data_IF_896226961990
#
_entry.id   IF_896226961990
#
_cell.length_a   1.000
_cell.length_b   1.000
_cell.length_c   1.000
_cell.angle_alpha   90.00
_cell.angle_beta   90.00
_cell.angle_gamma   90.00
#
_symmetry.space_group_name_H-M   'P 1'
#
loop_
_entity.id
_entity.type
_entity.pdbx_description
1 polymer ?
#
# COMPACT_ATOMS: atom_id res chain seq x y z
N UNK A 1 5.58 -6.85 11.52
CA UNK A 1 4.14 -6.01 11.83
C UNK A 1 3.92 -5.71 9.84
N UNK A 2 2.06 -6.74 9.23
CA UNK A 2 1.80 -6.49 8.18
C UNK A 2 0.95 -5.18 7.92
N UNK A 3 2.07 -4.61 7.28
CA UNK A 3 1.24 -2.67 6.52
C UNK A 3 1.05 -3.01 5.38
N UNK A 4 -0.25 -2.01 5.03
CA UNK A 4 -0.87 -2.25 3.99
C UNK A 4 -0.61 -0.33 3.23
N UNK A 5 -0.10 -0.36 2.09
CA UNK A 5 -0.76 1.13 1.76
C UNK A 5 -1.20 1.50 0.84
N UNK A 6 -2.11 2.34 1.22
CA UNK A 6 -3.42 2.93 -0.13
C UNK A 6 -2.77 3.75 -1.01
N UNK A 7 -2.34 3.92 -2.16
CA UNK A 7 -1.69 4.86 -2.94
C UNK A 7 -0.06 4.52 -2.49
N UNK A 8 0.40 3.52 -2.57
CA UNK A 8 1.75 3.18 -2.50
C UNK A 8 2.93 3.54 -3.77
N UNK A 9 2.53 3.69 -4.70
CA UNK A 9 3.14 4.59 -5.98
C UNK A 9 3.32 6.03 -5.68
N UNK A 10 2.79 6.64 -4.45
CA UNK A 10 3.05 7.82 -4.20
C UNK A 10 4.42 8.56 -3.92
N UNK A 11 5.00 9.53 -3.95
CA UNK A 11 6.72 10.08 -3.72
C UNK A 11 6.97 9.29 -2.03
N UNK A 12 5.93 10.22 -1.22
CA UNK A 12 6.30 9.94 -0.02
C UNK A 12 5.85 8.24 0.81
N UNK A 13 4.38 8.20 -0.17
CA UNK A 13 4.13 6.58 0.55
C UNK A 13 5.47 5.61 -0.60
N UNK A 14 5.57 5.47 -1.05
CA UNK A 14 6.55 4.19 -1.40
C UNK A 14 8.32 4.42 -0.65
N UNK A 15 8.46 5.86 -0.54
CA UNK A 15 9.54 6.39 0.51
C UNK A 15 9.87 5.35 1.92
N UNK A 16 8.04 5.80 2.66
CA UNK A 16 8.21 5.11 3.46
C UNK A 16 7.71 3.25 3.53
N UNK A 17 7.35 2.94 2.25
CA UNK A 17 6.61 1.44 2.19
C UNK A 17 8.14 0.81 2.57
N UNK A 18 9.31 1.09 1.48
CA UNK A 18 10.84 0.98 1.50
C UNK A 18 11.04 0.92 2.93
N UNK A 19 10.90 1.94 3.83
CA UNK A 19 11.83 2.66 4.90
C UNK A 19 10.73 1.20 5.98
N UNK A 20 9.94 0.88 6.17
CA UNK A 20 9.31 -0.25 6.76
C UNK A 20 9.32 -1.49 6.22
N UNK A 21 9.81 -2.05 5.39
CA UNK A 21 10.05 -3.26 4.62
C UNK A 21 11.67 -3.16 4.74
N UNK A 22 12.60 -2.48 4.93
CA UNK A 22 13.95 -2.08 5.84
C UNK A 22 14.25 -2.88 6.88
N UNK A 23 12.80 -2.41 7.67
CA UNK A 23 12.56 -2.28 8.91
C UNK A 23 12.30 -3.65 9.69
N UNK A 24 12.00 -4.50 8.61
CA UNK A 24 11.56 -6.01 8.72
C UNK A 24 10.10 -6.33 8.60
N UNK A 25 9.30 -5.18 8.20
CA UNK A 25 7.90 -5.22 8.39
C UNK A 25 7.78 -5.86 6.78
N UNK A 26 6.02 -6.46 7.76
CA UNK A 26 5.57 -7.45 5.97
C UNK A 26 4.91 -6.20 5.14
N UNK A 27 5.58 -5.57 4.19
CA UNK A 27 4.88 -4.50 3.61
C UNK A 27 4.00 -4.86 2.35
N UNK A 28 3.09 -4.52 2.21
CA UNK A 28 2.51 -4.49 0.78
C UNK A 28 1.84 -2.97 0.38
N UNK A 29 0.76 -2.92 -0.66
CA UNK A 29 0.06 -1.56 -0.81
C UNK A 29 -0.68 -1.88 -2.40
N UNK A 30 -1.53 -1.20 -2.45
CA UNK A 30 -2.06 -0.86 -3.94
C UNK A 30 -2.08 0.61 -4.14
N UNK A 31 -2.23 0.66 -5.58
CA UNK A 31 -2.12 2.03 -6.40
C UNK A 31 -2.93 1.45 -8.07
N UNK A 32 -3.57 3.12 -7.61
CA UNK A 32 -4.72 2.98 -9.33
C UNK A 32 -3.54 3.10 -10.25
N UNK A 33 -2.64 3.82 -10.52
CA UNK A 33 -1.66 3.96 -11.93
C UNK A 33 -0.14 3.07 -11.33
N UNK A 34 0.37 2.41 -12.61
CA UNK A 34 1.23 1.32 -12.86
C UNK A 34 2.40 2.89 -13.04
N UNK A 35 3.41 2.64 -12.67
CA UNK A 35 4.64 3.52 -12.70
C UNK A 35 5.87 2.88 -12.36
N UNK A 36 6.94 4.16 -12.57
CA UNK A 36 8.48 3.84 -11.78
C UNK A 36 8.02 3.04 -10.23
N UNK A 37 7.78 3.62 -9.66
CA UNK A 37 7.17 3.61 -8.28
C UNK A 37 7.11 2.38 -7.77
N UNK A 38 6.11 1.89 -8.23
CA UNK A 38 5.25 0.36 -8.08
C UNK A 38 6.14 -0.11 -8.94
N UNK A 39 6.70 -0.32 -9.79
CA UNK A 39 7.06 -1.16 -10.42
C UNK A 39 8.57 -1.18 -9.64
N UNK A 40 9.39 -0.74 -9.04
CA UNK A 40 10.18 -0.82 -8.05
C UNK A 40 10.18 -1.34 -7.27
N UNK A 41 9.10 -1.02 -6.27
CA UNK A 41 8.27 -1.85 -5.10
C UNK A 41 8.17 -3.32 -5.13
N UNK A 42 7.80 -3.91 -6.91
CA UNK A 42 7.61 -5.00 -7.21
C UNK A 42 8.90 -5.54 -7.28
N UNK A 43 10.04 -4.89 -7.54
CA UNK A 43 11.69 -5.81 -8.28
C UNK A 43 12.22 -5.91 -6.21
N UNK A 44 11.89 -5.25 -5.34
CA UNK A 44 12.06 -5.20 -4.01
C UNK A 44 11.56 -6.57 -3.49
N UNK A 45 10.52 -7.43 -3.80
CA UNK A 45 9.87 -8.55 -3.77
C UNK A 45 8.36 -7.59 -2.70
N UNK A 46 8.08 -6.48 -2.54
CA UNK A 46 7.02 -6.17 -2.16
C UNK A 46 4.95 -6.48 -3.18
N UNK A 47 4.62 -6.78 -2.51
CA UNK A 47 3.29 -6.92 -2.98
C UNK A 47 2.73 -5.76 -3.54
N UNK A 48 2.53 -5.14 -4.82
CA UNK A 48 1.92 -4.14 -5.03
C UNK A 48 0.27 -4.40 -6.11
N UNK A 49 -0.42 -4.63 -5.75
CA UNK A 49 -1.59 -4.53 -6.24
C UNK A 49 -2.12 -3.47 -7.12
N UNK A 50 -2.59 -3.55 -8.29
CA UNK A 50 -3.03 -2.57 -9.22
C UNK A 50 -4.58 -2.59 -9.56
N UNK A 51 -4.89 -1.35 -8.95
CA UNK A 51 -6.93 -1.24 -8.47
C UNK A 51 -6.80 -1.07 -7.17
N UNK A 52 -7.81 -0.84 -6.55
CA UNK A 52 -8.64 -0.98 -5.12
C UNK A 52 -9.47 -1.48 -5.01
N UNK A 53 -9.39 -3.02 -3.81
CA UNK A 53 -10.22 -3.90 -3.56
C UNK A 53 -9.99 -4.29 -2.36
N UNK A 54 -11.34 -4.42 -1.69
CA UNK A 54 -10.96 -4.60 -0.16
C UNK A 54 -10.17 -6.25 0.07
N UNK A 55 -10.28 -6.96 -0.70
CA UNK A 55 -9.32 -8.12 -0.74
C UNK A 55 -7.69 -7.88 -0.80
N UNK A 56 -7.09 -6.26 -1.21
CA UNK A 56 -6.05 -6.21 -0.79
C UNK A 56 -5.44 -6.05 0.60
N UNK A 57 -6.24 -5.97 1.66
CA UNK A 57 -6.07 -5.43 2.88
C UNK A 57 -5.16 -6.58 3.12
N UNK A 58 -6.02 -7.93 2.81
CA UNK A 58 -5.59 -9.71 3.58
C UNK A 58 -5.88 -9.48 5.32
N UNK A 59 -4.69 -9.74 5.82
CA UNK A 59 -4.45 -9.66 7.06
C UNK A 59 -3.45 -8.65 7.61
N UNK A 60 -3.45 -7.09 6.85
CA UNK A 60 -2.83 -6.31 7.29
C UNK A 60 -3.03 -5.98 8.98
N UNK A 61 -2.41 -5.58 9.61
CA UNK A 61 -2.45 -5.19 11.36
C UNK A 61 -2.01 -3.88 11.20
N UNK A 62 -1.65 -2.89 10.52
CA UNK A 62 -2.33 -1.30 9.99
C UNK A 62 -1.91 -1.14 8.50
N UNK A 63 -2.86 0.18 7.89
CA UNK A 63 -3.63 0.51 7.05
C UNK A 63 -2.77 2.09 7.13
N UNK A 64 -2.26 2.14 5.76
CA UNK A 64 -1.93 3.88 5.89
C UNK A 64 -2.30 4.30 4.44
N UNK A 65 -2.82 5.25 4.47
CA UNK A 65 -3.14 6.10 3.23
C UNK A 65 -2.52 7.54 3.17
N UNK A 66 -2.73 7.69 1.93
CA UNK A 66 -2.27 9.61 1.59
C UNK A 66 -3.33 10.22 1.55
N UNK A 67 -3.21 11.30 1.82
CA UNK A 67 -4.47 12.30 1.62
C UNK A 67 -4.90 12.12 0.70
N UNK A 68 -4.61 12.28 -0.92
CA UNK A 68 -5.03 12.29 -2.03
C UNK A 68 -5.91 10.89 -2.25
N UNK A 69 -5.72 9.47 -1.49
CA UNK A 69 -6.82 8.51 -1.51
C UNK A 69 -8.27 9.20 -0.74
N UNK A 70 -9.19 8.94 -1.45
CA UNK A 70 -10.69 9.45 -0.96
C UNK A 70 -11.01 8.62 0.18
N UNK A 71 -11.71 8.58 1.02
CA UNK A 71 -12.18 8.27 1.93
C UNK A 71 -13.39 7.18 1.60
N UNK A 72 -14.16 7.59 0.47
CA UNK A 72 -14.69 6.17 0.14
C UNK A 72 -14.06 4.95 -0.73
N UNK A 73 -13.10 4.93 -0.72
CA UNK A 73 -12.01 3.86 -0.45
C UNK A 73 -12.48 2.81 -0.27
N UNK A 74 -12.70 1.64 -0.77
CA UNK A 74 -13.01 0.47 -0.77
C UNK A 74 -12.39 -0.22 0.55
N UNK A 75 -11.19 -0.01 0.32
CA UNK A 75 -10.31 -0.36 1.15
C UNK A 75 -10.07 0.09 2.86
N UNK A 76 -9.83 1.61 2.66
CA UNK A 76 -10.38 2.41 3.69
C UNK A 76 -11.35 1.93 4.27
N UNK A 77 -12.72 1.60 3.54
CA UNK A 77 -13.84 1.58 4.40
C UNK A 77 -13.74 0.29 4.74
N UNK A 78 -13.29 -0.86 4.50
CA UNK A 78 -12.90 -2.38 4.81
C UNK A 78 -11.85 -1.88 6.21
N UNK A 79 -10.81 -1.55 6.01
CA UNK A 79 -9.96 -1.31 7.41
C UNK A 79 -10.44 -0.57 8.54
N UNK A 80 -11.67 0.10 8.73
CA UNK A 80 -12.29 0.96 9.66
C UNK A 80 -13.53 -0.06 10.20
N UNK A 81 -13.84 -0.81 9.48
CA UNK A 81 -14.82 -2.30 10.31
C UNK A 81 -13.74 -2.85 11.38
#
# INVERSE_FOLDING_TARGET
>A
MKIHFVGIGGMGMSALAIHRFLMGDSVSGSDIFPGERTMYLKKLGLRVEMGHSPDNLREADLVIASRAVPDDNVELIKARK
#
